data_IF_517441709856
#
_entry.id   IF_517441709856
#
_cell.length_a   1.000
_cell.length_b   1.000
_cell.length_c   1.000
_cell.angle_alpha   90.00
_cell.angle_beta   90.00
_cell.angle_gamma   90.00
#
_symmetry.space_group_name_H-M   'P 1'
#
loop_
_entity.id
_entity.type
_entity.pdbx_description
1 polymer ?
#
# COMPACT_ATOMS: atom_id res chain seq x y z
N UNK A 1 9.15 56.85 -0.42
CA UNK A 1 10.25 55.22 1.02
C UNK A 1 9.95 54.31 -0.01
N UNK A 2 11.32 53.16 0.14
CA UNK A 2 11.78 52.08 -0.42
C UNK A 2 10.89 51.35 -0.06
N UNK A 3 9.50 50.41 -0.92
CA UNK A 3 9.16 49.27 -0.75
C UNK A 3 10.34 48.26 -0.65
N UNK A 4 10.31 47.54 0.88
CA UNK A 4 10.97 46.14 0.70
C UNK A 4 10.14 45.63 0.09
N UNK A 5 11.18 45.12 -1.25
CA UNK A 5 10.80 44.15 -1.89
C UNK A 5 11.40 42.84 -1.64
N UNK A 6 10.50 42.18 -0.31
CA UNK A 6 10.80 40.93 -0.26
C UNK A 6 11.29 40.15 -1.57
N UNK A 7 12.67 39.98 -1.01
CA UNK A 7 13.21 39.47 -2.37
C UNK A 7 12.42 37.63 -2.48
N UNK A 8 12.05 36.88 -1.37
CA UNK A 8 11.93 35.37 -1.54
C UNK A 8 10.39 35.59 -0.56
N UNK A 9 9.91 34.48 -0.68
CA UNK A 9 8.12 33.87 -0.55
C UNK A 9 8.50 33.29 0.88
N UNK A 10 9.08 33.47 2.09
CA UNK A 10 9.41 33.12 3.24
C UNK A 10 8.38 33.86 4.31
N UNK A 11 7.66 34.74 3.57
CA UNK A 11 6.89 36.07 4.45
C UNK A 11 5.83 35.34 4.70
N UNK A 12 5.17 34.62 5.67
CA UNK A 12 3.89 34.42 6.12
C UNK A 12 2.39 35.04 5.41
N UNK A 13 2.74 36.20 5.04
CA UNK A 13 1.68 37.18 4.70
C UNK A 13 1.74 36.56 3.22
N UNK A 14 2.95 36.42 2.29
CA UNK A 14 2.69 36.35 0.85
C UNK A 14 3.12 35.09 0.25
N UNK A 15 3.37 33.92 1.45
CA UNK A 15 2.93 32.68 1.00
C UNK A 15 1.56 32.34 1.40
N UNK A 16 0.95 32.72 2.02
CA UNK A 16 -0.51 32.85 2.54
C UNK A 16 -1.45 33.05 1.00
N UNK A 17 -0.92 34.66 0.89
CA UNK A 17 -1.57 34.66 -0.61
C UNK A 17 -1.37 34.35 -1.58
N UNK A 18 -0.68 33.54 -1.75
CA UNK A 18 0.23 33.06 -3.28
C UNK A 18 -1.07 31.71 -2.85
N UNK A 19 -0.68 30.96 -1.78
CA UNK A 19 -1.54 29.45 -1.88
C UNK A 19 -3.01 30.36 -1.90
N UNK A 20 -3.48 31.14 -1.51
CA UNK A 20 -5.39 31.51 -1.48
C UNK A 20 -5.28 31.71 -3.08
N UNK A 21 -4.33 32.34 -4.00
CA UNK A 21 -4.68 32.54 -5.07
C UNK A 21 -4.51 31.52 -5.80
N UNK A 22 -3.06 30.29 -5.90
CA UNK A 22 -2.99 29.32 -6.86
C UNK A 22 -3.32 28.12 -6.85
N UNK A 23 -3.86 27.71 -5.40
CA UNK A 23 -4.36 26.58 -5.04
C UNK A 23 -5.63 26.06 -5.74
N UNK A 24 -6.32 26.50 -5.99
CA UNK A 24 -7.77 26.47 -6.64
C UNK A 24 -7.25 25.76 -8.00
N UNK A 25 -7.03 27.27 -8.84
CA UNK A 25 -6.14 26.89 -10.41
C UNK A 25 -5.43 25.82 -10.38
N UNK A 26 -4.42 25.41 -9.46
CA UNK A 26 -3.16 24.54 -9.66
C UNK A 26 -4.30 23.32 -9.31
N UNK A 27 -4.85 23.15 -8.06
CA UNK A 27 -6.02 21.83 -8.28
C UNK A 27 -6.63 21.57 -9.31
N UNK A 28 -7.23 22.73 -9.93
CA UNK A 28 -8.09 21.85 -12.10
C UNK A 28 -7.29 21.94 -13.01
N UNK A 29 -6.33 22.71 -13.01
CA UNK A 29 -5.21 22.29 -13.71
C UNK A 29 -4.72 20.71 -13.62
N UNK A 30 -4.29 20.44 -12.49
CA UNK A 30 -3.84 18.82 -12.32
C UNK A 30 -5.34 17.84 -12.76
N UNK A 31 -6.44 18.44 -12.13
CA UNK A 31 -7.77 17.45 -11.88
C UNK A 31 -8.00 17.63 -13.82
N UNK A 32 -7.75 18.69 -14.37
CA UNK A 32 -8.05 18.47 -16.16
C UNK A 32 -7.07 17.76 -16.49
N UNK A 33 -5.89 17.97 -16.30
CA UNK A 33 -4.55 17.22 -16.78
C UNK A 33 -4.45 15.45 -16.77
N UNK A 34 -4.94 14.78 -15.29
CA UNK A 34 -4.69 14.23 -15.31
C UNK A 34 -5.65 12.76 -14.17
N UNK A 35 -7.10 13.87 -13.98
CA UNK A 35 -7.86 13.12 -13.12
C UNK A 35 -7.95 13.11 -11.45
N UNK A 36 -8.70 12.87 -11.09
CA UNK A 36 -9.10 12.74 -9.86
C UNK A 36 -8.17 11.40 -9.37
N UNK A 37 -7.86 10.16 -10.19
CA UNK A 37 -7.26 9.10 -9.59
C UNK A 37 -5.70 9.38 -9.00
N UNK A 38 -5.58 10.81 -9.33
CA UNK A 38 -4.09 10.68 -8.61
C UNK A 38 -3.89 11.61 -7.61
N UNK A 39 -5.17 11.79 -6.99
CA UNK A 39 -5.37 12.55 -5.84
C UNK A 39 -5.04 14.45 -5.86
N UNK A 40 -5.24 15.24 -6.77
CA UNK A 40 -4.84 16.60 -7.21
C UNK A 40 -4.48 17.15 -6.26
N UNK A 41 -5.45 16.97 -4.98
CA UNK A 41 -5.47 17.95 -3.78
C UNK A 41 -4.30 17.65 -2.81
N UNK A 42 -3.62 16.69 -2.51
CA UNK A 42 -2.48 16.17 -2.13
C UNK A 42 -0.98 16.37 -2.62
N UNK A 43 -1.46 16.55 -4.09
CA UNK A 43 -0.24 17.33 -4.59
C UNK A 43 -0.14 18.75 -5.21
N UNK A 44 -0.94 19.90 -4.90
CA UNK A 44 -1.35 20.60 -4.74
C UNK A 44 -0.62 21.12 -2.84
N UNK A 45 -1.08 20.25 -2.16
CA UNK A 45 -0.33 20.52 -0.83
C UNK A 45 0.70 20.22 -0.79
N UNK A 46 1.60 18.96 -1.60
CA UNK A 46 2.93 18.86 -1.66
C UNK A 46 4.30 19.92 -2.25
N UNK A 47 3.18 20.43 -3.21
CA UNK A 47 4.08 21.21 -4.00
C UNK A 47 3.89 22.34 -3.24
N UNK A 48 2.98 23.19 -2.54
CA UNK A 48 3.43 24.53 -1.52
C UNK A 48 3.87 24.33 -0.11
N UNK A 49 3.94 22.67 0.03
CA UNK A 49 5.23 22.34 0.81
C UNK A 49 6.55 22.28 0.72
N UNK A 50 6.62 22.29 -0.65
CA UNK A 50 8.16 22.47 -1.37
C UNK A 50 8.59 24.05 -1.36
N UNK A 51 7.02 24.25 -1.92
CA UNK A 51 7.48 25.57 -1.67
C UNK A 51 7.98 26.32 -0.49
N UNK A 52 7.35 26.04 0.56
CA UNK A 52 8.01 26.54 1.53
C UNK A 52 9.76 25.65 1.92
N UNK A 53 9.36 25.07 2.03
CA UNK A 53 11.01 24.57 2.23
C UNK A 53 11.94 25.36 1.33
N UNK A 54 11.99 25.60 -0.08
CA UNK A 54 12.57 26.36 -0.67
C UNK A 54 12.20 27.85 -0.90
N UNK A 55 11.18 28.30 0.54
CA UNK A 55 11.28 29.86 -0.06
C UNK A 55 12.42 30.61 0.23
N UNK A 56 13.01 30.24 0.37
CA UNK A 56 14.33 31.05 0.31
C UNK A 56 15.37 31.74 -0.81
N UNK A 57 15.08 30.66 -1.66
CA UNK A 57 15.13 30.41 -2.90
C UNK A 57 14.24 31.05 -4.37
N UNK A 58 13.06 30.87 -4.10
CA UNK A 58 11.98 31.52 -4.98
C UNK A 58 11.58 32.69 -4.31
N UNK A 59 11.60 33.71 -5.65
CA UNK A 59 11.12 35.44 -5.65
C UNK A 59 9.41 34.99 -5.38
N UNK A 60 8.86 36.03 -4.91
CA UNK A 60 7.48 36.09 -4.72
C UNK A 60 6.58 35.81 -6.60
N UNK A 61 7.54 36.92 -7.49
CA UNK A 61 7.46 36.46 -8.57
C UNK A 61 7.17 35.01 -9.55
N UNK A 62 8.01 34.20 -9.11
CA UNK A 62 8.23 32.71 -8.86
C UNK A 62 7.50 31.75 -8.58
N UNK A 63 6.71 32.40 -7.60
CA UNK A 63 5.70 31.39 -6.65
C UNK A 63 5.02 30.11 -7.85
N UNK A 64 4.37 31.24 -8.48
CA UNK A 64 3.36 30.33 -9.46
C UNK A 64 3.82 29.68 -10.40
N UNK A 65 5.05 29.56 -10.96
CA UNK A 65 5.58 28.79 -11.80
C UNK A 65 5.89 27.56 -11.10
N UNK A 66 6.79 28.19 -10.05
CA UNK A 66 7.39 26.96 -9.63
C UNK A 66 6.51 25.64 -8.71
N UNK A 67 5.24 26.33 -8.27
CA UNK A 67 4.16 25.29 -7.73
C UNK A 67 3.41 24.34 -8.88
N UNK A 68 3.22 25.11 -9.93
CA UNK A 68 2.88 24.55 -11.39
C UNK A 68 3.85 23.93 -11.57
N UNK A 69 5.25 23.79 -11.52
CA UNK A 69 6.35 22.67 -12.38
C UNK A 69 6.05 21.48 -11.38
N UNK A 70 6.51 21.77 -9.93
CA UNK A 70 6.34 20.93 -9.09
C UNK A 70 5.83 19.97 -8.98
N UNK A 71 4.23 20.69 -9.04
CA UNK A 71 2.99 19.24 -8.86
C UNK A 71 2.89 18.86 -10.27
N UNK A 72 2.89 19.31 -10.99
CA UNK A 72 3.03 18.71 -12.40
C UNK A 72 4.14 17.60 -12.69
N UNK A 73 5.32 17.84 -12.12
CA UNK A 73 6.32 16.60 -12.07
C UNK A 73 6.50 15.62 -11.07
N UNK A 74 5.38 16.36 -10.03
CA UNK A 74 5.13 15.10 -8.79
C UNK A 74 3.77 14.27 -9.52
N UNK A 75 2.57 14.70 -10.18
CA UNK A 75 1.66 13.75 -10.93
C UNK A 75 2.82 13.01 -11.70
N UNK A 76 3.21 13.23 -12.98
CA UNK A 76 4.32 12.39 -13.53
C UNK A 76 5.05 11.04 -12.83
N UNK A 77 5.46 11.72 -12.13
CA UNK A 77 6.35 10.80 -11.31
C UNK A 77 5.66 9.65 -10.55
N UNK A 78 4.04 10.05 -9.89
CA UNK A 78 2.95 9.03 -9.52
C UNK A 78 2.40 8.53 -11.14
N UNK A 79 2.18 8.60 -12.09
CA UNK A 79 2.38 7.79 -13.36
C UNK A 79 3.08 7.20 -13.74
N UNK A 80 4.46 7.56 -13.78
CA UNK A 80 5.56 6.20 -14.16
C UNK A 80 5.67 5.57 -12.74
N UNK A 81 5.23 5.46 -11.67
CA UNK A 81 5.39 4.76 -10.62
C UNK A 81 4.23 3.72 -10.89
N UNK A 82 3.10 3.91 -11.20
CA UNK A 82 2.11 3.34 -11.29
C UNK A 82 2.03 2.31 -12.82
N UNK A 83 2.54 2.75 -13.76
CA UNK A 83 3.16 1.75 -15.15
C UNK A 83 3.78 0.97 -14.30
N UNK A 84 5.09 1.13 -13.51
CA UNK A 84 5.80 0.22 -13.18
C UNK A 84 5.02 -0.64 -12.46
N UNK A 85 4.32 -0.22 -11.35
CA UNK A 85 3.62 -1.49 -10.36
C UNK A 85 2.75 -2.20 -10.77
N UNK A 86 1.85 -1.60 -12.10
CA UNK A 86 1.16 -2.58 -12.89
C UNK A 86 2.13 -3.53 -13.76
N UNK A 87 3.41 -3.22 -14.30
CA UNK A 87 4.15 -4.25 -15.48
C UNK A 87 4.17 -5.64 -14.12
N UNK A 88 4.87 -4.88 -13.18
CA UNK A 88 5.08 -6.29 -11.68
C UNK A 88 4.02 -6.98 -11.70
N UNK A 89 3.16 -6.17 -11.33
CA UNK A 89 1.40 -6.73 -11.35
C UNK A 89 1.25 -8.06 -11.62
N UNK A 90 1.82 -8.06 -13.88
CA UNK A 90 0.91 -8.45 -14.88
C UNK A 90 2.44 -9.91 -15.10
N UNK A 91 3.63 -9.36 -14.66
CA UNK A 91 4.73 -10.26 -14.50
C UNK A 91 4.28 -11.01 -12.91
N UNK A 92 3.71 -10.72 -12.26
CA UNK A 92 3.80 -11.83 -11.18
C UNK A 92 3.18 -13.30 -11.78
N UNK A 93 4.16 -14.14 -11.73
CA UNK A 93 3.42 -15.21 -12.31
C UNK A 93 2.41 -15.99 -12.34
N UNK A 94 0.93 -15.77 -12.79
CA UNK A 94 -0.02 -16.46 -13.09
C UNK A 94 0.93 -18.24 -12.26
N UNK A 95 0.45 -18.29 -11.10
CA UNK A 95 0.88 -19.99 -10.20
C UNK A 95 0.91 -20.51 -11.53
N UNK A 96 1.67 -21.25 -12.46
CA UNK A 96 2.16 -21.96 -13.20
C UNK A 96 3.03 -22.65 -11.90
N UNK A 97 2.56 -23.70 -11.40
CA UNK A 97 3.48 -24.53 -11.04
C UNK A 97 4.33 -25.76 -11.65
N UNK A 98 5.81 -25.80 -11.91
CA UNK A 98 5.99 -26.97 -12.33
C UNK A 98 5.74 -28.32 -12.76
N UNK A 99 4.17 -28.22 -11.84
CA UNK A 99 4.09 -29.45 -11.48
C UNK A 99 3.25 -30.16 -12.73
N UNK A 100 3.86 -30.77 -12.67
CA UNK A 100 2.73 -32.23 -13.73
C UNK A 100 1.06 -32.03 -13.88
N UNK A 101 0.24 -32.25 -14.73
CA UNK A 101 -1.37 -32.63 -14.12
C UNK A 101 -1.38 -34.07 -13.35
N UNK A 102 -0.14 -34.82 -13.36
CA UNK A 102 -0.77 -36.05 -12.93
C UNK A 102 -0.10 -35.66 -11.51
N UNK A 103 1.08 -34.77 -10.99
CA UNK A 103 1.32 -34.71 -9.79
C UNK A 103 0.04 -33.64 -8.85
N UNK A 104 -1.04 -32.66 -9.41
CA UNK A 104 -2.09 -32.44 -9.12
C UNK A 104 -2.93 -33.38 -9.12
N UNK A 105 -3.50 -34.16 -9.75
CA UNK A 105 -4.29 -35.07 -9.44
C UNK A 105 -4.11 -35.76 -8.61
N UNK A 106 -2.79 -35.94 -8.08
CA UNK A 106 -2.26 -36.87 -6.97
C UNK A 106 -2.31 -36.49 -5.74
N UNK A 107 -1.99 -35.25 -5.68
CA UNK A 107 -2.35 -34.13 -4.91
C UNK A 107 -3.41 -34.13 -4.29
N UNK A 108 -4.72 -33.86 -4.95
CA UNK A 108 -5.99 -34.02 -4.72
C UNK A 108 -6.79 -35.52 -4.39
N UNK A 109 -6.14 -36.67 -5.01
CA UNK A 109 -6.40 -37.63 -4.34
C UNK A 109 -5.54 -38.09 -3.10
N UNK A 110 -5.08 -37.36 -2.92
CA UNK A 110 -4.32 -37.62 -1.40
C UNK A 110 -5.13 -36.72 -0.06
N UNK A 111 -5.65 -35.80 -0.76
CA UNK A 111 -6.41 -34.61 0.07
C UNK A 111 -7.51 -34.99 0.52
N UNK A 112 -8.10 -35.60 -0.57
CA UNK A 112 -9.52 -36.90 -0.53
C UNK A 112 -9.52 -37.48 0.49
N UNK A 113 -8.11 -38.24 0.45
CA UNK A 113 -7.97 -39.80 0.93
C UNK A 113 -7.94 -39.26 2.46
N UNK A 114 -7.22 -38.13 2.63
CA UNK A 114 -7.12 -37.62 4.36
C UNK A 114 -8.22 -37.07 4.83
N UNK A 115 -8.73 -36.09 3.72
CA UNK A 115 -10.40 -35.58 4.53
C UNK A 115 -10.62 -36.61 5.03
N UNK A 116 -11.59 -38.05 4.27
CA UNK A 116 -11.48 -39.17 4.33
C UNK A 116 -11.39 -40.07 5.73
N UNK A 117 -9.98 -39.92 6.10
CA UNK A 117 -9.79 -40.66 7.27
C UNK A 117 -9.81 -39.99 8.31
N UNK A 118 -9.63 -37.96 8.06
CA UNK A 118 -10.51 -37.57 9.43
C UNK A 118 -11.72 -37.68 9.74
N UNK A 119 -12.36 -37.81 8.76
CA UNK A 119 -13.91 -37.87 8.99
C UNK A 119 -14.53 -39.42 9.97
N UNK A 120 -13.60 -39.93 9.36
CA UNK A 120 -13.74 -41.71 10.22
C UNK A 120 -13.12 -41.53 12.06
N UNK A 121 -12.85 -40.54 12.48
CA UNK A 121 -11.92 -39.76 13.60
C UNK A 121 -13.03 -39.64 13.88
N UNK A 122 -13.41 -39.95 15.95
CA UNK A 122 -14.69 -39.11 16.43
C UNK A 122 -13.88 -37.87 16.78
N UNK A 123 -14.85 -36.69 16.84
CA UNK A 123 -14.43 -35.57 17.54
C UNK A 123 -13.24 -35.53 18.32
N UNK A 124 -13.43 -35.87 19.51
CA UNK A 124 -12.25 -36.18 20.43
C UNK A 124 -10.60 -36.32 19.71
N UNK A 125 -10.66 -37.42 19.21
CA UNK A 125 -9.72 -38.06 18.36
C UNK A 125 -9.09 -36.96 17.38
N UNK A 126 -9.95 -36.28 16.22
CA UNK A 126 -9.80 -35.25 15.59
C UNK A 126 -9.39 -34.19 16.08
N UNK A 127 -9.64 -33.43 17.10
CA UNK A 127 -8.90 -32.55 17.75
C UNK A 127 -7.77 -32.22 18.06
N UNK A 128 -7.67 -33.86 18.85
CA UNK A 128 -5.82 -33.97 19.19
C UNK A 128 -5.07 -34.44 18.05
N UNK A 129 -5.50 -35.12 17.41
CA UNK A 129 -4.30 -35.05 16.07
C UNK A 129 -4.40 -33.60 15.50
N UNK A 130 -5.42 -32.82 15.24
CA UNK A 130 -5.18 -31.61 14.85
C UNK A 130 -3.87 -30.66 15.49
N UNK A 131 -4.72 -30.71 16.81
CA UNK A 131 -3.65 -29.78 17.85
C UNK A 131 -2.28 -30.29 18.41
N UNK A 132 -1.76 -31.81 17.65
CA UNK A 132 -0.25 -32.04 17.88
C UNK A 132 -0.50 -31.38 16.30
N UNK A 133 -0.97 -32.12 14.96
CA UNK A 133 0.08 -31.83 13.92
C UNK A 133 -0.09 -30.50 13.14
N UNK A 134 -1.04 -29.67 13.46
CA UNK A 134 -1.35 -28.43 12.58
C UNK A 134 -0.55 -27.74 13.80
N UNK A 135 -0.93 -28.22 14.93
CA UNK A 135 -0.23 -26.80 15.66
C UNK A 135 0.70 -26.93 16.95
N UNK A 136 1.36 -28.07 16.62
CA UNK A 136 2.53 -28.52 16.86
C UNK A 136 2.56 -28.55 18.65
N UNK A 137 1.65 -28.53 19.34
CA UNK A 137 1.20 -29.20 20.47
C UNK A 137 1.49 -30.47 20.87
N UNK A 138 2.03 -30.53 22.32
CA UNK A 138 2.90 -31.84 22.88
C UNK A 138 1.97 -33.04 23.88
N UNK A 139 1.94 -33.69 24.06
CA UNK A 139 0.95 -34.62 24.34
C UNK A 139 0.47 -33.76 25.69
N UNK A 140 1.34 -33.52 26.77
CA UNK A 140 1.03 -33.16 27.99
C UNK A 140 -0.36 -31.76 27.86
N UNK A 141 0.63 -30.89 27.12
CA UNK A 141 -0.49 -29.19 26.57
C UNK A 141 -1.44 -29.67 25.82
N UNK A 142 -2.22 -30.88 25.35
CA UNK A 142 -3.30 -31.87 24.59
C UNK A 142 -3.99 -32.20 25.50
N UNK A 143 -3.61 -33.27 26.90
CA UNK A 143 -4.19 -33.51 27.97
C UNK A 143 -5.09 -32.62 28.46
N UNK A 144 -4.33 -31.35 29.23
CA UNK A 144 -4.22 -30.07 29.62
C UNK A 144 -5.87 -29.08 28.83
N UNK A 145 -5.45 -29.43 27.80
CA UNK A 145 -6.77 -28.60 27.01
C UNK A 145 -7.67 -29.19 26.38
N UNK A 146 -7.91 -30.83 26.97
CA UNK A 146 -9.13 -31.54 26.42
C UNK A 146 -9.53 -32.14 27.82
N UNK A 147 -9.01 -31.93 29.05
CA UNK A 147 -9.27 -31.93 30.17
C UNK A 147 -9.54 -33.89 30.64
N UNK A 148 -8.08 -34.28 29.80
CA UNK A 148 -8.07 -35.99 29.95
C UNK A 148 -6.74 -36.07 30.13
N UNK A 149 -6.62 -37.23 30.69
CA UNK A 149 -5.41 -38.03 31.05
C UNK A 149 -4.02 -37.86 29.98
N UNK A 150 -2.60 -38.07 30.15
CA UNK A 150 -1.71 -37.81 28.85
C UNK A 150 -1.94 -39.30 28.33
N UNK A 151 -1.98 -40.17 29.01
CA UNK A 151 -2.06 -41.80 28.58
C UNK A 151 -3.34 -41.82 27.81
N UNK A 152 -4.66 -40.84 27.53
CA UNK A 152 -5.91 -41.14 27.06
C UNK A 152 -5.57 -40.04 25.77
N UNK A 153 -4.22 -39.17 25.35
CA UNK A 153 -4.17 -38.71 24.61
C UNK A 153 -3.08 -39.60 23.40
#
# INVERSE_FOLDING_TARGET
MPKNITEHICDDTLFSKAFKTYAEDLYHFLYYKFGDRLNPRDKVQEAFIKLWENCKEVPPSKAKSFVFTVANNLMLNEVAHQKVVLKYAQETPQNHTNESPEFILREKEYQEKLQNALTKLTEAQRTAFLLNRIEGKKFKEIAELLDISVKAV
#
